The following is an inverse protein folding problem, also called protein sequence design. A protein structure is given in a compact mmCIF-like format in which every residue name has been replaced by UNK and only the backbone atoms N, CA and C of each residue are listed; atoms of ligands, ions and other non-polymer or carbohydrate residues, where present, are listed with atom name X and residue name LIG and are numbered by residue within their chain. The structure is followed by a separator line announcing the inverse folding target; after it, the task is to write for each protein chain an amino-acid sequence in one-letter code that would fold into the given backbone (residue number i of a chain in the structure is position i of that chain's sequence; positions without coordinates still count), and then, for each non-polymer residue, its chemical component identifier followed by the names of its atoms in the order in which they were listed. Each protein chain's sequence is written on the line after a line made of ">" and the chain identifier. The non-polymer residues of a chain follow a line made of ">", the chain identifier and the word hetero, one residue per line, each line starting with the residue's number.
data_IF_642951962104
#
_entry.id   IF_642951962104
#
_cell.length_a   1.000
_cell.length_b   1.000
_cell.length_c   1.000
_cell.angle_alpha   90.00
_cell.angle_beta   90.00
_cell.angle_gamma   90.00
#
_symmetry.space_group_name_H-M   'P 1'
#
loop_
_entity.id
_entity.type
_entity.pdbx_description
1 polymer ?
#
# COMPACT_ATOMS: atom_id res chain seq x y z
N UNK A 1 42.65 -9.24 5.58
CA UNK A 1 41.79 -8.18 5.42
C UNK A 1 40.51 -8.88 4.82
N UNK A 2 39.63 -8.94 5.41
CA UNK A 2 38.65 -9.22 5.57
C UNK A 2 37.80 -8.54 4.46
N UNK A 3 37.27 -8.98 3.60
CA UNK A 3 36.36 -7.88 2.67
C UNK A 3 35.21 -8.07 2.75
N UNK A 4 34.45 -7.02 3.63
CA UNK A 4 32.79 -6.83 3.86
C UNK A 4 31.86 -7.24 2.65
N UNK A 5 31.86 -7.71 2.03
CA UNK A 5 30.65 -7.64 1.70
C UNK A 5 29.30 -6.96 1.26
N UNK A 6 29.77 -5.78 0.81
CA UNK A 6 28.61 -4.33 0.51
C UNK A 6 27.67 -4.85 0.34
N UNK A 7 27.57 -5.49 -0.69
CA UNK A 7 26.16 -6.34 -1.36
C UNK A 7 24.99 -7.33 -0.42
N UNK A 8 25.93 -7.64 0.90
CA UNK A 8 24.87 -8.13 1.48
C UNK A 8 24.07 -7.39 2.73
N UNK A 9 25.09 -6.09 2.95
CA UNK A 9 24.34 -5.31 4.31
C UNK A 9 23.36 -4.25 3.70
N UNK A 10 23.13 -4.10 1.89
CA UNK A 10 22.11 -2.82 1.18
C UNK A 10 20.58 -4.37 0.98
N UNK A 11 20.93 -5.45 1.07
CA UNK A 11 19.79 -6.35 0.63
C UNK A 11 18.97 -6.28 1.66
N UNK A 12 19.04 -6.55 3.43
CA UNK A 12 18.42 -6.97 3.77
C UNK A 12 16.78 -5.59 3.94
N UNK A 13 17.11 -4.13 4.05
CA UNK A 13 16.23 -3.03 3.99
C UNK A 13 15.60 -3.29 2.79
N UNK A 14 16.11 -3.35 1.64
CA UNK A 14 15.36 -3.68 0.19
C UNK A 14 14.21 -4.77 0.19
N UNK A 15 14.63 -5.80 1.02
CA UNK A 15 13.81 -7.02 0.66
C UNK A 15 12.63 -6.54 1.44
N UNK A 16 12.99 -6.01 2.44
CA UNK A 16 12.00 -5.53 3.56
C UNK A 16 10.92 -5.58 2.78
N UNK A 17 11.36 -3.54 1.89
CA UNK A 17 10.28 -2.67 0.98
C UNK A 17 9.57 -4.03 -0.09
N UNK A 18 10.22 -4.29 -0.48
CA UNK A 18 9.71 -5.33 -1.72
C UNK A 18 8.45 -6.43 -1.09
N UNK A 19 8.77 -7.18 0.26
CA UNK A 19 7.93 -7.95 0.74
C UNK A 19 6.50 -6.92 1.14
N UNK A 20 6.87 -6.28 1.75
CA UNK A 20 5.41 -5.14 2.34
C UNK A 20 4.96 -4.54 1.17
N UNK A 21 5.60 -4.39 0.13
CA UNK A 21 4.83 -3.89 -1.35
C UNK A 21 3.99 -4.77 -1.98
N UNK A 22 4.68 -6.39 -1.30
CA UNK A 22 3.65 -7.89 -2.15
C UNK A 22 2.63 -7.53 -0.88
N UNK A 23 2.23 -7.86 0.39
CA UNK A 23 1.53 -7.86 1.69
C UNK A 23 0.46 -6.75 1.19
N UNK A 24 0.55 -5.51 0.79
CA UNK A 24 -0.24 -4.39 0.32
C UNK A 24 -0.86 -4.54 -0.81
N UNK A 25 -0.16 -5.17 -1.52
CA UNK A 25 -0.64 -5.68 -2.87
C UNK A 25 -1.88 -7.31 -2.60
N UNK A 26 -1.72 -8.18 -1.81
CA UNK A 26 -2.22 -9.11 -1.38
C UNK A 26 -2.89 -8.97 -0.72
N UNK A 27 -3.30 -8.14 0.59
CA UNK A 27 -4.32 -7.90 1.07
C UNK A 27 -5.65 -6.79 -0.07
N UNK A 28 -4.92 -5.86 -0.64
CA UNK A 28 -6.34 -5.25 -1.40
C UNK A 28 -6.60 -6.40 -2.24
N UNK A 29 -5.88 -7.34 -2.89
CA UNK A 29 -6.83 -8.24 -3.98
C UNK A 29 -7.49 -9.25 -3.06
N UNK A 30 -7.38 -9.51 -1.98
CA UNK A 30 -8.20 -10.18 -0.56
C UNK A 30 -9.25 -9.35 -0.57
N UNK A 31 -9.14 -8.39 -0.23
CA UNK A 31 -10.39 -7.51 -0.06
C UNK A 31 -11.14 -7.34 -1.05
N UNK A 32 -10.80 -6.98 -2.42
CA UNK A 32 -11.70 -7.06 -3.55
C UNK A 32 -12.56 -8.30 -3.74
N UNK A 33 -11.65 -9.33 -3.44
CA UNK A 33 -12.40 -10.81 -4.01
C UNK A 33 -13.24 -11.05 -3.35
N UNK A 34 -12.85 -11.28 -1.70
CA UNK A 34 -13.97 -11.31 -0.32
C UNK A 34 -15.41 -10.37 -0.78
N UNK A 35 -15.50 -9.16 -1.45
CA UNK A 35 -16.04 -8.31 -1.62
C UNK A 35 -17.41 -8.46 -2.74
N UNK A 36 -16.29 -8.98 -3.64
CA UNK A 36 -16.90 -9.57 -5.22
C UNK A 36 -17.48 -10.42 -4.84
N UNK A 37 -17.06 -11.40 -4.14
CA UNK A 37 -17.55 -12.70 -3.59
C UNK A 37 -19.13 -12.59 -2.64
N UNK A 38 -18.93 -11.96 -1.97
CA UNK A 38 -20.14 -11.35 -1.11
C UNK A 38 -21.14 -10.50 -1.80
N UNK A 39 -20.66 -9.66 -2.56
CA UNK A 39 -21.61 -8.87 -3.16
C UNK A 39 -22.00 -9.56 -4.61
N UNK A 40 -21.80 -10.70 -4.84
CA UNK A 40 -21.67 -11.18 -6.11
C UNK A 40 -23.34 -11.19 -6.50
N UNK A 41 -24.07 -11.41 -6.19
CA UNK A 41 -25.89 -10.99 -6.45
C UNK A 41 -25.86 -9.63 -6.85
N UNK A 42 -25.38 -8.36 -6.30
CA UNK A 42 -25.97 -7.33 -7.26
C UNK A 42 -24.84 -7.05 -8.02
N UNK A 43 -23.74 -7.52 -8.56
CA UNK A 43 -23.29 -7.60 -9.88
C UNK A 43 -23.75 -7.19 -10.92
N UNK A 44 -25.23 -8.11 -11.60
CA UNK A 44 -25.44 -7.90 -12.49
C UNK A 44 -26.43 -6.56 -12.86
N UNK A 45 -26.82 -6.01 -11.74
CA UNK A 45 -27.91 -4.96 -11.53
C UNK A 45 -26.30 -3.89 -11.80
N UNK A 46 -25.41 -3.91 -11.39
CA UNK A 46 -24.33 -2.65 -12.10
C UNK A 46 -24.25 -2.61 -13.62
N UNK A 47 -24.38 -3.89 -14.43
CA UNK A 47 -24.11 -3.80 -15.87
C UNK A 47 -25.37 -3.42 -16.28
N UNK A 48 -26.79 -3.64 -15.75
CA UNK A 48 -28.24 -3.34 -16.13
C UNK A 48 -28.31 -1.82 -15.82
N UNK A 49 -27.55 -0.90 -15.42
CA UNK A 49 -27.52 0.40 -14.94
C UNK A 49 -28.37 1.05 -13.68
N UNK A 50 -28.01 -0.01 -12.37
CA UNK A 50 -28.50 -0.01 -11.16
C UNK A 50 -27.67 1.44 -10.36
N UNK A 51 -26.47 1.71 -11.23
CA UNK A 51 -25.52 2.37 -10.65
C UNK A 51 -25.65 3.86 -11.55
N UNK A 52 -26.82 4.02 -12.37
CA UNK A 52 -26.29 5.18 -13.30
C UNK A 52 -27.56 5.86 -12.54
N UNK A 53 -27.73 7.21 -12.46
CA UNK A 53 -29.18 7.99 -11.67
C UNK A 53 -29.39 7.51 -10.23
N UNK A 54 -27.91 6.69 -9.89
CA UNK A 54 -27.93 6.78 -8.48
C UNK A 54 -27.30 8.61 -7.97
N UNK A 55 -28.84 8.77 -7.51
CA UNK A 55 -28.63 10.43 -6.87
C UNK A 55 -29.03 10.11 -5.41
N UNK A 56 -28.39 9.40 -4.54
CA UNK A 56 -29.11 8.86 -3.07
C UNK A 56 -28.56 10.80 -2.67
N UNK A 57 -29.58 11.88 -2.30
CA UNK A 57 -29.77 12.63 -1.98
C UNK A 57 -28.24 13.04 -0.63
N UNK A 58 -28.05 11.90 0.38
CA UNK A 58 -26.97 11.62 1.19
C UNK A 58 -26.52 9.93 0.89
N UNK A 59 -25.35 10.11 1.81
CA UNK A 59 -24.66 9.00 1.77
C UNK A 59 -25.71 7.68 2.41
N UNK A 60 -26.69 8.31 3.32
CA UNK A 60 -27.76 7.48 4.43
C UNK A 60 -28.83 6.90 3.00
N UNK A 61 -28.97 7.16 2.43
CA UNK A 61 -29.91 6.91 1.60
C UNK A 61 -29.33 6.13 0.12
N UNK A 62 -27.69 5.65 0.38
CA UNK A 62 -27.29 4.60 -0.59
C UNK A 62 -27.96 3.63 -0.28
N UNK A 63 -28.41 3.17 -1.53
CA UNK A 63 -28.44 1.26 -2.00
C UNK A 63 -27.62 0.55 -1.44
N UNK A 64 -28.11 -0.70 -1.47
CA UNK A 64 -27.37 -1.76 -0.90
C UNK A 64 -26.22 -1.99 -2.27
N UNK A 65 -26.36 -2.08 -3.54
CA UNK A 65 -25.82 -2.07 -4.70
C UNK A 65 -24.55 -0.55 -4.57
N UNK A 66 -25.03 0.37 -3.82
CA UNK A 66 -24.15 1.38 -4.25
C UNK A 66 -22.77 1.14 -2.89
N UNK A 67 -23.60 0.91 -1.85
CA UNK A 67 -22.63 0.02 -0.87
C UNK A 67 -21.67 -0.70 -1.33
N UNK A 68 -22.00 -1.75 -1.46
CA UNK A 68 -20.98 -2.67 -2.48
C UNK A 68 -20.38 -2.26 -3.60
N UNK A 69 -20.67 -1.58 -4.35
CA UNK A 69 -19.78 -0.65 -4.91
C UNK A 69 -18.41 -0.47 -4.82
N UNK A 70 -19.21 0.56 -4.14
CA UNK A 70 -17.90 1.50 -2.94
C UNK A 70 -16.85 1.36 -2.01
N UNK A 71 -17.45 -0.47 -1.81
CA UNK A 71 -16.39 -0.81 -0.77
C UNK A 71 -15.50 -2.20 -1.66
N UNK A 72 -16.00 -2.34 -2.87
CA UNK A 72 -15.30 -3.03 -3.13
C UNK A 72 -14.59 -1.98 -5.05
N UNK A 73 -15.11 -2.10 -6.03
CA UNK A 73 -14.21 -1.73 -7.01
C UNK A 73 -14.04 -0.08 -6.92
N UNK A 74 -15.32 0.45 -6.96
CA UNK A 74 -15.29 1.96 -6.68
C UNK A 74 -14.52 2.17 -4.98
N UNK A 75 -13.94 1.33 -4.07
CA UNK A 75 -13.18 1.73 -2.96
C UNK A 75 -11.97 1.78 -3.59
N UNK A 76 -10.78 2.13 -1.98
CA UNK A 76 -9.84 2.28 -2.39
C UNK A 76 -8.33 0.74 -2.30
N UNK A 77 -9.36 0.46 -2.49
CA UNK A 77 -8.55 -1.72 -2.05
C UNK A 77 -7.68 -1.32 -3.80
N UNK A 78 -8.53 -1.57 -5.07
CA UNK A 78 -7.67 -1.26 -6.14
C UNK A 78 -6.38 -0.07 -6.45
N UNK A 79 -6.54 0.95 -5.57
CA UNK A 79 -5.56 2.31 -5.44
C UNK A 79 -4.84 1.57 -4.77
N UNK A 80 -4.96 0.73 -3.72
CA UNK A 80 -4.03 0.67 -2.95
C UNK A 80 -2.86 -0.82 -3.43
N UNK A 81 -3.69 -1.71 -4.55
CA UNK A 81 -3.01 -3.09 -5.09
C UNK A 81 -1.93 -1.93 -6.31
N UNK A 82 -2.67 -1.09 -6.47
CA UNK A 82 -1.27 -0.64 -7.49
C UNK A 82 -0.32 0.18 -6.78
N UNK A 83 -0.41 1.06 -6.11
CA UNK A 83 0.38 1.40 -4.87
C UNK A 83 1.64 0.29 -4.66
N UNK A 84 1.06 -0.63 -3.87
CA UNK A 84 1.60 -2.17 -3.32
C UNK A 84 2.86 -2.50 -4.51
N UNK A 85 2.35 -2.54 -5.82
CA UNK A 85 3.36 -2.76 -7.12
C UNK A 85 4.02 -2.04 -7.37
N UNK A 86 3.33 -0.34 -7.39
CA UNK A 86 4.41 0.44 -7.14
C UNK A 86 5.54 0.63 -6.34
N UNK A 87 5.39 0.41 -5.19
CA UNK A 87 6.70 0.25 -4.03
C UNK A 87 7.51 -0.80 -4.68
N UNK A 88 6.93 -1.70 -5.05
CA UNK A 88 7.44 -3.03 -5.11
C UNK A 88 8.38 -2.62 -6.55
N UNK A 89 8.04 -2.01 -7.40
CA UNK A 89 8.98 -1.62 -8.92
C UNK A 89 9.60 -0.25 -8.58
N UNK A 90 9.51 0.28 -7.81
CA UNK A 90 10.39 1.37 -7.15
C UNK A 90 11.80 0.70 -6.30
N UNK A 91 11.51 -0.38 -5.32
CA UNK A 91 12.22 -0.58 -4.71
C UNK A 91 13.31 -1.57 -5.76
N UNK A 92 12.77 -2.29 -6.36
CA UNK A 92 13.53 -3.29 -7.86
C UNK A 92 14.52 -2.42 -8.52
N UNK A 93 13.72 -1.00 -8.93
CA UNK A 93 14.25 0.01 -9.46
C UNK A 93 15.39 0.66 -8.47
N UNK A 94 16.05 0.24 -7.56
CA UNK A 94 16.41 1.04 -6.97
C UNK A 94 16.26 2.21 -6.35
N UNK A 95 14.97 3.20 -6.81
CA UNK A 95 14.22 4.31 -6.33
C UNK A 95 13.16 4.19 -4.61
N UNK A 96 13.99 5.48 -3.93
CA UNK A 96 13.54 5.15 -3.01
C UNK A 96 11.66 6.26 -2.80
N UNK A 97 10.82 5.49 -2.34
CA UNK A 97 9.54 6.25 -2.83
C UNK A 97 9.59 7.05 -1.91
N UNK A 98 8.93 8.29 -2.14
CA UNK A 98 8.93 9.97 -1.35
C UNK A 98 7.93 9.65 -0.44
N UNK A 99 8.79 10.17 1.06
CA UNK A 99 8.48 10.48 2.03
C UNK A 99 7.23 10.14 2.32
N UNK A 100 6.29 10.83 1.45
CA UNK A 100 4.52 11.66 1.80
C UNK A 100 4.11 10.36 1.07
N UNK A 101 3.94 9.37 0.52
CA UNK A 101 3.52 7.87 0.42
C UNK A 101 3.20 7.65 1.85
N UNK A 102 4.09 6.82 2.36
CA UNK A 102 3.73 6.70 3.98
C UNK A 102 2.85 7.25 5.09
N UNK A 103 3.31 8.61 4.90
CA UNK A 103 2.72 10.00 5.72
C UNK A 103 1.06 9.74 5.19
N UNK A 104 0.90 10.04 4.00
CA UNK A 104 -0.68 9.46 3.71
C UNK A 104 -1.18 8.77 4.00
N UNK A 105 -0.09 7.51 3.49
CA UNK A 105 -1.02 5.99 4.55
C UNK A 105 -1.24 5.90 5.61
N UNK A 106 -0.36 6.14 6.70
CA UNK A 106 -0.36 6.46 7.96
C UNK A 106 -1.78 7.62 8.58
N UNK A 107 -2.05 8.60 7.80
CA UNK A 107 -3.04 9.73 8.28
C UNK A 107 -4.18 9.33 7.45
N UNK A 108 -4.28 8.00 6.73
CA UNK A 108 -5.51 7.31 6.39
C UNK A 108 -5.99 6.45 6.85
N UNK A 109 -4.87 5.76 7.48
CA UNK A 109 -5.43 4.10 8.13
C UNK A 109 -5.32 4.06 9.76
N UNK A 110 -4.96 5.27 10.23
CA UNK A 110 -5.41 5.68 11.63
C UNK A 110 -6.67 5.67 11.77
N UNK A 111 -7.02 6.63 11.68
CA UNK A 111 -8.44 7.36 11.60
C UNK A 111 -9.62 6.06 11.20
N UNK A 112 -9.06 5.71 10.23
CA UNK A 112 -10.07 4.10 10.01
C UNK A 112 -9.83 3.16 10.32
N UNK A 113 -8.53 3.00 10.97
CA UNK A 113 -8.69 2.08 11.96
C UNK A 113 -9.36 2.28 13.66
N UNK A 114 -9.75 3.82 14.14
CA UNK A 114 -9.82 4.39 14.94
C UNK A 114 -11.49 4.04 15.12
N UNK A 115 -11.97 4.71 13.70
CA UNK A 115 -13.65 4.77 13.21
C UNK A 115 -14.15 2.94 13.28
N UNK A 116 -13.38 2.00 12.80
CA UNK A 116 -13.73 0.73 12.13
C UNK A 116 -12.84 -0.47 12.29
N UNK A 117 -12.62 -0.24 14.25
CA UNK A 117 -12.94 -1.55 14.21
C UNK A 117 -13.30 -2.43 14.89
N UNK A 118 -13.19 -3.84 14.82
CA UNK A 118 -11.57 -4.85 13.86
C UNK A 118 -11.88 -4.07 12.15
N UNK A 119 -10.72 -3.46 11.43
CA UNK A 119 -11.08 -4.30 9.65
C UNK A 119 -9.39 -3.89 9.64
N UNK A 120 -9.59 -3.81 8.01
CA UNK A 120 -8.49 -4.07 7.12
C UNK A 120 -7.44 -2.88 7.56
N UNK A 121 -7.44 -1.70 7.92
CA UNK A 121 -7.06 -0.84 8.11
C UNK A 121 -5.65 -1.01 9.26
N UNK A 122 -6.34 -1.38 10.22
CA UNK A 122 -5.29 -2.07 11.24
C UNK A 122 -3.97 -3.13 10.79
N UNK A 123 -4.45 -3.73 9.67
CA UNK A 123 -3.07 -4.23 9.58
C UNK A 123 -2.03 -3.50 8.33
N UNK A 124 -2.47 -2.35 7.60
CA UNK A 124 -1.78 -1.66 7.30
C UNK A 124 -0.93 -0.58 8.23
N UNK A 125 -1.28 0.09 9.35
CA UNK A 125 -0.33 0.94 10.45
C UNK A 125 0.56 0.05 10.38
N UNK A 126 1.41 -1.17 10.71
CA UNK A 126 2.43 -2.07 10.75
C UNK A 126 3.29 -1.92 9.47
N UNK A 127 2.75 -2.11 8.41
CA UNK A 127 3.22 -2.58 7.49
C UNK A 127 3.51 -0.56 6.80
N UNK A 128 2.92 0.00 6.75
CA UNK A 128 3.74 1.38 6.21
C UNK A 128 4.50 1.90 7.45
N UNK A 129 4.29 1.70 8.76
CA UNK A 129 5.84 1.80 9.87
C UNK A 129 7.08 1.32 9.23
N UNK A 130 6.87 0.17 8.80
CA UNK A 130 8.31 -0.77 9.24
C UNK A 130 8.79 -0.55 7.25
N UNK A 131 7.70 0.03 6.30
CA UNK A 131 8.45 0.35 4.85
C UNK A 131 9.38 1.54 5.10
N UNK A 132 8.56 2.49 5.95
CA UNK A 132 9.25 3.93 6.40
C UNK A 132 10.30 3.78 7.16
N UNK A 133 10.70 2.91 7.93
CA UNK A 133 11.96 2.59 8.79
C UNK A 133 12.69 1.98 7.82
N UNK A 134 12.49 1.07 7.29
CA UNK A 134 13.49 -0.09 5.84
C UNK A 134 13.71 1.18 5.09
N UNK A 135 13.11 2.21 4.06
CA UNK A 135 13.56 3.52 3.38
C UNK A 135 14.39 3.74 4.24
N UNK A 136 14.14 4.71 5.37
CA UNK A 136 15.03 5.49 6.06
C UNK A 136 16.84 5.18 6.36
N UNK A 137 16.08 3.75 6.60
CA UNK A 137 17.54 2.67 6.56
C UNK A 137 18.50 2.53 5.36
N UNK A 138 17.58 2.56 4.48
CA UNK A 138 18.60 2.14 2.83
C UNK A 138 18.88 3.60 2.71
N UNK A 139 18.22 4.67 2.61
CA UNK A 139 18.79 5.79 2.16
C UNK A 139 20.67 6.21 3.82
N UNK A 140 20.14 5.76 4.20
CA UNK A 140 21.80 6.14 5.67
C UNK A 140 23.02 5.45 4.98
N UNK A 141 22.48 3.87 4.58
CA UNK A 141 23.64 3.12 3.49
C UNK A 141 24.15 3.72 2.53
N UNK A 142 23.21 4.45 2.11
CA UNK A 142 23.33 5.01 0.39
C UNK A 142 24.12 6.06 0.60
N UNK A 143 24.53 6.83 1.75
CA UNK A 143 24.84 8.35 1.87
C UNK A 143 26.53 7.80 2.76
N UNK A 144 26.16 6.62 3.50
CA UNK A 144 27.71 6.57 3.98
C UNK A 144 28.52 5.84 3.12
N UNK A 145 27.63 5.31 2.12
CA UNK A 145 28.58 4.17 1.23
C UNK A 145 29.35 5.44 -0.16
N UNK A 146 28.61 6.50 -0.43
CA UNK A 146 29.09 7.79 -1.06
C UNK A 146 30.31 8.28 -0.36
N UNK A 147 30.23 8.64 0.97
CA UNK A 147 30.78 9.20 1.68
C UNK A 147 32.23 8.96 2.10
N UNK A 148 32.19 7.29 2.08
CA UNK A 148 33.42 6.13 2.24
C UNK A 148 33.86 6.29 0.62
N UNK A 149 33.23 6.31 -0.71
CA UNK A 149 34.11 6.47 -1.69
C UNK A 149 34.93 7.46 -2.24
N UNK A 150 33.92 8.53 -1.61
CA UNK A 150 34.76 10.02 -2.15
C UNK A 150 36.12 10.06 -1.17
N UNK A 151 35.83 9.86 -0.16
CA UNK A 151 37.11 9.91 1.12
C UNK A 151 38.08 8.77 0.44
N UNK A 152 37.80 7.69 -0.19
CA UNK A 152 39.38 6.80 -1.01
C UNK A 152 39.90 7.39 -1.92
N UNK A 153 39.09 7.98 -2.36
CA UNK A 153 39.63 8.57 -4.28
C UNK A 153 40.62 9.44 -4.08
N UNK A 154 40.85 10.10 -2.67
CA UNK A 154 41.91 11.54 -2.41
C UNK A 154 42.78 10.88 -1.80
#
# INVERSE_FOLDING_TARGET
>A
MSSVNLRSVSGGPRRTIVVIGWLIAAISVFHLVMLTFFGARVIPGWVDGALRGAEAEDFASMTVSEGYFWSSLGGFAFPLFALGLLIVWLARAGVAPPVFVYLVLLAWSVPGTLVFFPGGYLALIPMTVILLVADAKSRKLTTAQVSARTAASR
#
